data_IF_238839156366
#
_entry.id   IF_238839156366
#
_cell.length_a   1.000
_cell.length_b   1.000
_cell.length_c   1.000
_cell.angle_alpha   90.00
_cell.angle_beta   90.00
_cell.angle_gamma   90.00
#
_symmetry.space_group_name_H-M   'P 1'
#
loop_
_entity.id
_entity.type
_entity.pdbx_description
1 polymer ?
#
# COMPACT_ATOMS: atom_id res chain seq x y z
N UNK A 1 -4.98 -5.13 -7.04
CA UNK A 1 -5.14 -4.68 -5.36
C UNK A 1 -6.23 -5.65 -5.10
N UNK A 2 -5.82 -6.24 -4.24
CA UNK A 2 -7.11 -7.58 -3.52
C UNK A 2 -7.55 -6.30 -1.75
N UNK A 3 -8.97 -6.59 -1.69
CA UNK A 3 -9.28 -6.66 -0.53
C UNK A 3 -10.07 -7.94 0.23
N UNK A 4 -9.31 -8.58 1.06
CA UNK A 4 -9.74 -9.54 2.06
C UNK A 4 -11.03 -9.87 2.34
N UNK A 5 -11.86 -10.98 2.46
CA UNK A 5 -12.96 -10.82 3.33
C UNK A 5 -12.33 -10.41 5.00
N UNK A 6 -11.70 -11.12 5.02
CA UNK A 6 -10.55 -11.30 6.54
C UNK A 6 -10.12 -10.29 6.77
N UNK A 7 -9.36 -9.31 7.00
CA UNK A 7 -8.12 -7.94 7.13
C UNK A 7 -7.22 -8.35 7.97
N UNK A 8 -6.11 -8.53 7.25
CA UNK A 8 -4.90 -8.88 6.82
C UNK A 8 -4.24 -7.46 7.81
N UNK A 9 -4.36 -7.57 9.38
CA UNK A 9 -3.68 -6.49 9.82
C UNK A 9 -2.23 -6.49 9.77
N UNK A 10 -2.00 -5.60 8.64
CA UNK A 10 -0.18 -5.29 8.17
C UNK A 10 -0.32 -4.20 8.92
N UNK A 11 0.14 -3.99 9.88
CA UNK A 11 0.41 -2.64 10.64
C UNK A 11 1.52 -1.89 9.34
N UNK A 12 0.53 -1.65 8.35
CA UNK A 12 1.25 -0.64 7.16
C UNK A 12 1.36 1.49 7.86
N UNK A 13 2.18 1.39 8.71
CA UNK A 13 2.26 2.68 8.88
C UNK A 13 2.37 3.54 7.31
N UNK A 14 1.05 4.40 7.41
CA UNK A 14 0.50 4.77 6.20
C UNK A 14 1.11 6.54 6.19
N UNK A 15 1.95 7.51 5.34
CA UNK A 15 2.46 8.92 5.80
C UNK A 15 1.59 8.91 4.68
N UNK A 16 0.59 10.50 5.23
CA UNK A 16 -0.13 11.19 3.73
C UNK A 16 0.29 12.64 4.05
N UNK A 17 0.80 13.17 2.69
CA UNK A 17 1.38 14.52 2.53
C UNK A 17 0.51 15.04 1.69
N UNK A 18 -0.47 15.95 2.70
CA UNK A 18 -1.45 16.98 2.31
C UNK A 18 -1.22 18.72 2.96
N UNK A 19 -1.71 19.46 2.39
CA UNK A 19 -1.70 20.67 3.13
C UNK A 19 -1.71 20.90 4.15
N UNK A 20 -1.50 21.45 5.30
CA UNK A 20 -1.75 21.61 6.79
C UNK A 20 -3.19 22.27 6.89
N UNK A 21 -4.04 21.95 7.83
CA UNK A 21 -4.97 21.78 7.84
C UNK A 21 -6.16 21.77 7.32
N UNK A 22 -6.16 21.42 6.17
CA UNK A 22 -7.07 20.78 5.35
C UNK A 22 -8.06 19.27 5.48
N UNK A 23 -9.34 19.64 5.39
CA UNK A 23 -10.13 18.54 4.94
C UNK A 23 -9.62 17.34 5.08
N UNK A 24 -9.02 16.97 4.28
CA UNK A 24 -8.10 15.76 3.67
C UNK A 24 -7.05 15.36 5.07
N UNK A 25 -6.78 16.10 5.82
CA UNK A 25 -5.57 16.08 6.62
C UNK A 25 -6.85 15.24 8.01
N UNK A 26 -7.32 16.18 8.03
CA UNK A 26 -8.42 15.74 9.10
C UNK A 26 -9.16 14.40 8.98
N UNK A 27 -9.37 14.06 7.44
CA UNK A 27 -9.71 12.72 7.31
C UNK A 27 -8.52 11.34 7.18
N UNK A 28 -7.68 11.98 6.69
CA UNK A 28 -6.36 10.92 6.85
C UNK A 28 -5.89 10.26 8.31
N UNK A 29 -6.01 11.16 9.32
CA UNK A 29 -6.22 11.07 10.70
C UNK A 29 -7.06 10.09 11.06
N UNK A 30 -7.85 10.58 10.66
CA UNK A 30 -9.50 9.95 11.07
C UNK A 30 -9.34 8.38 10.30
N UNK A 31 -8.81 8.30 9.31
CA UNK A 31 -8.21 6.86 8.79
C UNK A 31 -7.54 6.24 9.56
N UNK A 32 -6.71 6.92 10.11
CA UNK A 32 -5.70 6.33 10.69
C UNK A 32 -4.04 6.02 10.09
N UNK A 33 -3.89 6.95 9.52
CA UNK A 33 -2.36 7.62 9.13
C UNK A 33 -1.64 8.23 9.94
N UNK A 34 -0.61 7.43 10.31
CA UNK A 34 0.59 8.07 11.15
C UNK A 34 1.25 9.16 10.92
N UNK A 35 1.77 9.37 9.79
CA UNK A 35 1.96 11.23 9.56
C UNK A 35 0.95 11.77 8.30
N UNK A 36 1.00 12.97 8.51
CA UNK A 36 0.14 14.07 8.12
C UNK A 36 0.53 15.19 7.71
N UNK A 37 0.84 15.73 6.91
CA UNK A 37 1.18 17.00 6.68
C UNK A 37 1.76 17.47 5.66
N UNK A 38 2.59 18.60 5.43
CA UNK A 38 3.44 18.16 4.62
C UNK A 38 4.78 19.13 5.12
N UNK A 39 5.19 20.00 5.79
CA UNK A 39 6.51 20.27 6.18
C UNK A 39 6.88 19.31 7.44
N UNK A 40 5.59 18.93 7.95
CA UNK A 40 6.67 17.85 9.10
C UNK A 40 6.93 16.68 8.66
N UNK A 41 6.47 16.04 7.82
CA UNK A 41 6.57 15.00 6.90
C UNK A 41 8.26 15.45 6.08
N UNK A 42 8.05 16.35 5.48
CA UNK A 42 9.49 16.83 5.06
C UNK A 42 10.94 16.38 5.78
N UNK A 43 10.68 17.51 7.45
CA UNK A 43 11.58 17.40 8.13
C UNK A 43 11.93 16.03 8.16
N UNK A 44 10.87 15.05 8.91
CA UNK A 44 11.20 13.50 9.46
C UNK A 44 11.60 13.11 8.31
N UNK A 45 11.45 13.21 6.78
CA UNK A 45 12.30 12.43 5.98
C UNK A 45 13.72 12.98 5.47
N UNK A 46 13.67 14.37 6.03
CA UNK A 46 15.02 14.54 5.92
C UNK A 46 16.15 14.70 7.23
N UNK A 47 15.03 14.03 8.03
CA UNK A 47 16.44 13.82 9.84
C UNK A 47 16.48 12.29 9.30
N UNK A 48 16.01 11.41 8.07
CA UNK A 48 16.43 10.03 8.13
C UNK A 48 15.09 9.47 8.85
N UNK A 49 14.26 9.69 9.98
CA UNK A 49 13.18 8.96 10.06
C UNK A 49 11.94 9.10 9.53
N UNK A 50 12.38 7.93 9.25
CA UNK A 50 11.20 7.08 7.92
C UNK A 50 10.68 6.12 8.80
N UNK A 51 9.24 6.10 9.59
CA UNK A 51 8.69 5.14 10.42
C UNK A 51 7.33 5.04 9.51
N UNK A 52 7.39 4.73 8.43
CA UNK A 52 5.90 4.51 7.25
C UNK A 52 6.81 4.16 6.15
N UNK A 53 5.60 2.50 6.00
CA UNK A 53 6.02 1.90 4.68
C UNK A 53 5.13 1.79 3.15
N UNK A 54 4.66 2.97 3.69
CA UNK A 54 3.72 3.75 2.60
C UNK A 54 3.58 5.06 2.85
N UNK A 55 4.17 5.85 1.45
CA UNK A 55 2.99 7.65 1.46
C UNK A 55 2.55 7.37 0.19
N UNK A 56 1.59 8.62 0.52
CA UNK A 56 0.03 9.19 -0.07
C UNK A 56 0.07 10.39 -0.43
N UNK A 57 -0.13 10.87 -1.37
CA UNK A 57 0.02 12.67 -1.31
C UNK A 57 -1.12 13.01 -2.20
N UNK A 58 -1.72 14.18 -1.79
CA UNK A 58 -2.54 15.06 -2.69
C UNK A 58 -1.62 15.67 -3.36
N UNK A 59 -3.27 15.83 -5.04
CA UNK A 59 -2.29 16.67 -5.78
C UNK A 59 -1.91 17.87 -5.19
N UNK A 60 -2.40 18.71 -5.08
CA UNK A 60 -2.16 19.76 -4.32
C UNK A 60 -0.47 20.43 -3.54
N UNK A 61 -0.23 19.33 -3.26
CA UNK A 61 0.96 19.13 -2.68
C UNK A 61 2.17 18.65 -3.37
N UNK A 62 1.75 18.17 -4.68
CA UNK A 62 2.99 17.64 -5.55
C UNK A 62 3.95 18.73 -5.52
N UNK A 63 3.85 19.66 -5.94
CA UNK A 63 4.50 21.38 -6.14
C UNK A 63 5.83 21.22 -4.75
N UNK A 64 4.88 21.46 -3.90
CA UNK A 64 5.83 21.19 -2.68
C UNK A 64 7.01 20.14 -2.11
N UNK A 65 6.14 19.35 -2.41
CA UNK A 65 7.10 17.53 -2.61
C UNK A 65 8.57 17.82 -3.52
N UNK A 66 7.98 18.45 -4.72
CA UNK A 66 8.99 18.52 -5.79
C UNK A 66 10.05 19.40 -5.59
N UNK A 67 9.82 20.56 -5.27
CA UNK A 67 10.30 21.48 -4.39
C UNK A 67 11.34 21.20 -2.84
N UNK A 68 10.59 20.30 -2.45
CA UNK A 68 11.65 19.45 -1.24
C UNK A 68 12.45 18.22 -1.52
N UNK A 69 12.83 18.32 -3.03
CA UNK A 69 13.56 17.60 -3.48
C UNK A 69 13.78 16.04 -2.64
N UNK A 70 12.63 15.37 -1.91
CA UNK A 70 12.74 13.88 -0.95
C UNK A 70 12.86 12.92 -2.40
N UNK A 71 12.67 13.07 -3.82
CA UNK A 71 12.61 12.16 -4.60
C UNK A 71 14.38 11.05 -4.47
N UNK A 72 15.24 12.10 -3.58
CA UNK A 72 16.48 11.26 -3.60
C UNK A 72 16.40 10.10 -2.14
N UNK A 73 15.81 10.60 -1.75
CA UNK A 73 15.42 9.69 0.17
C UNK A 73 14.11 8.93 -0.32
N UNK A 74 13.40 9.00 -0.53
CA UNK A 74 12.57 8.11 -0.85
C UNK A 74 12.41 7.70 -2.43
N UNK A 75 13.19 8.18 -3.32
CA UNK A 75 12.70 7.20 -4.33
C UNK A 75 13.65 5.57 -4.50
N UNK A 76 14.80 5.90 -4.04
CA UNK A 76 15.59 4.10 -3.53
C UNK A 76 14.76 3.35 -2.92
N UNK A 77 13.94 3.49 -1.85
CA UNK A 77 13.21 3.15 -0.86
C UNK A 77 11.51 2.70 -1.67
N UNK A 78 11.18 3.70 -2.90
CA UNK A 78 10.20 3.19 -3.60
C UNK A 78 9.06 3.56 -3.18
N UNK A 79 9.19 4.48 -1.69
CA UNK A 79 8.03 5.32 -0.85
C UNK A 79 7.82 6.70 -1.83
N UNK A 80 8.15 7.16 -3.22
CA UNK A 80 7.99 8.52 -3.59
C UNK A 80 7.00 8.03 -4.19
N UNK A 81 5.85 9.02 -3.86
CA UNK A 81 4.39 8.99 -4.30
C UNK A 81 4.30 9.30 -5.77
N UNK A 82 3.55 9.13 -6.53
CA UNK A 82 3.39 9.46 -7.91
C UNK A 82 2.26 8.88 -8.57
N UNK A 83 1.86 9.84 -9.65
CA UNK A 83 0.72 9.66 -10.25
C UNK A 83 0.44 8.34 -10.75
N UNK A 84 1.58 7.50 -11.80
CA UNK A 84 2.04 6.49 -12.36
C UNK A 84 1.52 5.04 -11.10
N UNK A 85 1.89 5.02 -9.78
CA UNK A 85 1.63 4.35 -8.68
C UNK A 85 0.55 4.76 -8.49
N UNK A 86 -0.09 5.30 -8.47
CA UNK A 86 -1.71 5.42 -8.10
C UNK A 86 -1.75 5.96 -6.58
N UNK A 87 -0.64 6.34 -6.34
CA UNK A 87 0.00 6.79 -4.84
C UNK A 87 0.06 8.43 -4.80
N UNK A 88 -0.78 9.36 -5.95
CA UNK A 88 -1.12 10.38 -5.81
C UNK A 88 -2.89 9.96 -6.14
N UNK A 89 -3.73 10.79 -4.80
CA UNK A 89 -5.25 10.60 -4.96
C UNK A 89 -5.47 12.33 -4.43
N UNK A 90 -7.16 12.63 -4.74
CA UNK A 90 -7.72 13.04 -4.13
C UNK A 90 -8.30 13.32 -2.98
N UNK A 91 -9.08 11.15 -3.05
CA UNK A 91 -9.71 11.28 -1.98
C UNK A 91 -8.43 9.98 -1.05
N UNK A 92 -8.04 10.78 -0.18
CA UNK A 92 -6.71 10.15 0.69
C UNK A 92 -7.28 9.45 1.50
N UNK A 93 -8.56 9.15 2.07
CA UNK A 93 -8.91 8.80 3.48
C UNK A 93 -9.50 7.23 2.71
N UNK A 94 -10.38 7.46 1.75
CA UNK A 94 -10.52 6.40 1.03
C UNK A 94 -9.55 5.23 0.63
N UNK A 95 -8.87 6.11 0.23
CA UNK A 95 -7.01 5.25 -0.06
C UNK A 95 -6.49 5.01 1.21
N UNK A 96 -6.55 5.94 2.56
CA UNK A 96 -5.70 5.11 3.38
C UNK A 96 -6.58 3.87 4.15
N UNK A 97 -7.51 4.06 3.85
CA UNK A 97 -8.78 2.83 4.61
C UNK A 97 -8.78 1.87 3.42
N UNK A 98 -8.52 1.47 2.13
CA UNK A 98 -8.24 0.53 1.48
C UNK A 98 -6.92 0.06 1.27
N UNK A 99 -5.53 0.84 1.82
CA UNK A 99 -4.61 0.69 1.98
C UNK A 99 -4.43 -0.46 3.56
N UNK A 100 -5.44 0.11 4.37
CA UNK A 100 -5.32 -1.02 5.83
C UNK A 100 -5.86 -2.24 5.42
N UNK A 101 -7.41 -2.13 4.76
CA UNK A 101 -7.88 -3.63 4.50
C UNK A 101 -7.60 -4.37 2.93
N UNK A 102 -6.47 -3.71 2.63
CA UNK A 102 -6.15 -4.49 0.85
C UNK A 102 -4.58 -4.62 1.09
N UNK A 103 -4.27 -5.42 0.19
CA UNK A 103 -2.98 -5.45 -0.26
C UNK A 103 -2.73 -5.73 -1.75
N UNK A 104 -1.84 -4.39 -1.90
CA UNK A 104 -1.23 -4.60 -3.03
C UNK A 104 -0.18 -5.37 -3.69
N UNK A 105 -0.34 -6.53 -5.21
CA UNK A 105 0.82 -6.97 -5.07
C UNK A 105 1.05 -6.72 -6.37
N UNK A 106 2.39 -7.24 -6.96
CA UNK A 106 3.22 -7.11 -7.92
C UNK A 106 3.79 -8.33 -8.25
N UNK A 107 3.54 -8.59 -9.61
CA UNK A 107 4.46 -9.98 -10.20
C UNK A 107 5.93 -9.42 -10.18
N UNK A 108 6.72 -10.57 -9.91
CA UNK A 108 8.24 -10.47 -10.12
C UNK A 108 8.93 -11.26 -10.33
N UNK A 109 9.65 -11.62 -11.37
CA UNK A 109 9.67 -13.12 -11.95
C UNK A 109 8.71 -14.31 -11.81
N UNK A 110 7.63 -13.94 -12.54
CA UNK A 110 6.30 -14.92 -13.00
C UNK A 110 6.07 -15.65 -11.10
N UNK A 111 6.01 -14.69 -9.45
CA UNK A 111 5.98 -14.73 -8.45
C UNK A 111 5.29 -13.81 -7.95
N UNK A 112 4.02 -14.24 -7.28
CA UNK A 112 3.46 -13.06 -6.64
C UNK A 112 3.52 -13.93 -5.02
N UNK A 113 4.18 -12.55 -4.29
CA UNK A 113 4.09 -13.09 -2.91
C UNK A 113 3.62 -12.18 -1.97
N UNK A 114 2.50 -12.42 -1.05
CA UNK A 114 1.42 -11.40 -0.42
C UNK A 114 1.18 -12.16 0.84
N UNK A 115 1.13 -11.49 1.89
CA UNK A 115 0.17 -11.67 3.15
C UNK A 115 -1.41 -12.13 2.73
N UNK A 116 -1.70 -13.47 3.48
CA UNK A 116 -2.92 -13.84 3.25
C UNK A 116 -3.76 -13.78 4.54
N UNK A 117 -2.69 -13.71 5.73
CA UNK A 117 -3.53 -14.21 7.07
C UNK A 117 -2.40 -13.41 8.11
N UNK A 118 -3.17 -14.15 9.11
CA UNK A 118 -1.79 -13.99 10.85
C UNK A 118 -1.92 -15.50 11.52
N UNK A 119 -1.28 -15.65 12.32
CA UNK A 119 -1.12 -16.72 13.24
C UNK A 119 -2.63 -16.97 13.92
N UNK A 120 -3.31 -15.95 14.19
CA UNK A 120 -4.56 -15.91 14.86
C UNK A 120 -5.59 -16.11 14.03
N UNK A 121 -5.41 -16.34 12.95
CA UNK A 121 -6.58 -16.71 11.97
C UNK A 121 -6.83 -18.38 12.25
N UNK A 122 -8.42 -18.10 12.04
CA UNK A 122 -8.46 -19.86 11.51
C UNK A 122 -8.38 -20.28 10.32
N UNK A 123 -8.19 -21.23 10.24
CA UNK A 123 -8.03 -22.10 8.78
C UNK A 123 -8.81 -21.66 7.81
N UNK A 124 -10.65 -21.48 8.37
CA UNK A 124 -11.45 -20.87 7.15
C UNK A 124 -11.03 -19.91 6.73
N UNK A 125 -10.91 -18.53 7.77
CA UNK A 125 -10.34 -17.28 7.18
C UNK A 125 -9.42 -17.10 6.30
N UNK A 126 -8.46 -17.86 6.64
CA UNK A 126 -7.24 -18.33 5.76
C UNK A 126 -7.69 -19.00 4.33
N UNK A 127 -8.31 -19.84 3.97
CA UNK A 127 -9.21 -19.82 3.27
C UNK A 127 -9.69 -19.02 2.45
N UNK A 128 -10.94 -18.37 2.95
CA UNK A 128 -11.64 -17.22 2.11
C UNK A 128 -10.61 -16.32 1.63
N UNK A 129 -9.43 -16.05 2.48
CA UNK A 129 -8.65 -15.03 1.88
C UNK A 129 -7.83 -15.70 0.42
N UNK A 130 -7.32 -16.74 0.69
CA UNK A 130 -6.76 -17.46 -0.53
C UNK A 130 -7.51 -17.75 -1.25
N UNK A 131 -9.14 -17.98 -1.34
CA UNK A 131 -9.69 -17.72 -2.32
C UNK A 131 -9.62 -17.27 -2.87
N UNK A 132 -10.14 -15.59 -2.21
CA UNK A 132 -10.45 -14.69 -3.12
C UNK A 132 -9.05 -13.81 -3.32
N UNK A 133 -7.81 -13.91 -2.96
CA UNK A 133 -6.47 -13.82 -3.73
C UNK A 133 -6.65 -14.92 -5.06
N UNK A 134 -6.98 -16.14 -4.87
CA UNK A 134 -6.53 -16.67 -6.51
C UNK A 134 -7.19 -15.84 -7.33
N UNK A 135 -9.14 -15.57 -6.95
CA UNK A 135 -9.99 -15.21 -7.78
C UNK A 135 -9.41 -13.76 -8.49
N UNK A 136 -8.70 -12.74 -7.53
CA UNK A 136 -8.16 -11.85 -7.84
C UNK A 136 -7.23 -11.87 -9.08
N UNK A 137 -6.50 -12.61 -8.90
CA UNK A 137 -4.79 -12.57 -9.59
C UNK A 137 -5.77 -13.43 -10.75
N UNK A 138 -6.44 -14.61 -11.41
CA UNK A 138 -7.00 -14.91 -12.20
C UNK A 138 -8.29 -14.04 -13.01
N UNK A 139 -8.32 -13.08 -12.38
CA UNK A 139 -9.38 -11.86 -13.02
C UNK A 139 -8.11 -11.14 -13.52
N UNK A 140 -7.22 -10.21 -12.70
CA UNK A 140 -6.29 -9.73 -13.34
C UNK A 140 -5.40 -10.30 -14.39
N UNK A 141 -5.14 -11.73 -14.42
CA UNK A 141 -4.09 -12.13 -15.63
C UNK A 141 -5.21 -11.92 -16.82
N UNK A 142 -6.59 -12.27 -16.40
CA UNK A 142 -7.46 -12.12 -17.73
C UNK A 142 -7.58 -11.00 -18.59
N UNK A 143 -7.63 -9.87 -17.99
CA UNK A 143 -7.49 -8.75 -18.19
C UNK A 143 -6.07 -8.01 -18.85
N UNK A 144 -5.15 -9.22 -18.65
CA UNK A 144 -3.93 -8.57 -19.23
C UNK A 144 -4.32 -8.79 -20.92
N UNK A 145 -3.82 -8.32 -21.63
CA UNK A 145 -4.38 -8.60 -23.55
C UNK A 145 -3.55 -9.99 -23.70
N UNK A 146 -4.45 -10.26 -24.79
CA UNK A 146 -4.63 -11.75 -25.41
C UNK A 146 -2.96 -11.98 -25.98
N UNK A 147 -2.04 -11.41 -25.72
CA UNK A 147 -0.46 -11.60 -25.92
C UNK A 147 -0.12 -11.91 -25.34
N UNK A 148 -0.77 -12.34 -24.00
CA UNK A 148 0.49 -12.63 -22.12
C UNK A 148 -0.68 -13.79 -21.76
N UNK A 149 -0.59 -15.16 -22.42
CA UNK A 149 -1.28 -16.07 -21.56
C UNK A 149 -0.68 -16.07 -20.23
N UNK A 150 -1.43 -15.84 -18.99
CA UNK A 150 -0.60 -16.33 -17.58
C UNK A 150 -1.96 -16.62 -17.20
N UNK A 151 -1.39 -18.32 -16.12
CA UNK A 151 -1.55 -18.67 -15.60
C UNK A 151 -0.87 -19.26 -14.60
N UNK A 152 -1.83 -19.33 -13.48
CA UNK A 152 -1.47 -20.10 -12.09
C UNK A 152 -0.77 -21.74 -12.03
N UNK A 153 0.21 -21.30 -11.80
CA UNK A 153 0.58 -22.98 -11.93
C UNK A 153 0.69 -23.89 -11.00
N UNK A 154 0.91 -23.15 -9.52
CA UNK A 154 1.77 -23.79 -8.59
C UNK A 154 0.78 -22.38 -7.25
N UNK A 155 0.52 -22.64 -6.13
CA UNK A 155 0.10 -21.74 -4.90
C UNK A 155 0.68 -22.43 -3.77
N UNK A 156 1.52 -21.93 -3.32
CA UNK A 156 2.44 -22.80 -2.12
C UNK A 156 1.95 -21.18 -0.98
N UNK A 157 1.28 -21.81 0.24
CA UNK A 157 1.33 -21.20 1.31
C UNK A 157 1.93 -21.78 2.52
N UNK A 158 3.07 -20.17 2.98
CA UNK A 158 4.15 -20.52 3.84
C UNK A 158 3.96 -19.97 5.27
N UNK A 159 4.01 -20.31 6.21
CA UNK A 159 4.27 -19.78 7.41
C UNK A 159 5.49 -19.05 7.69
N UNK A 160 5.54 -17.65 8.32
CA UNK A 160 6.85 -17.09 8.28
C UNK A 160 6.57 -16.41 9.77
N UNK A 161 7.62 -16.73 10.57
CA UNK A 161 7.76 -16.55 12.26
C UNK A 161 8.86 -15.59 12.10
N UNK A 162 8.44 -14.38 12.12
CA UNK A 162 9.49 -13.44 11.89
C UNK A 162 9.95 -13.33 13.98
N UNK A 163 11.32 -13.54 14.14
CA UNK A 163 11.89 -14.03 15.67
C UNK A 163 12.41 -12.62 15.59
N UNK A 164 11.74 -11.35 16.54
CA UNK A 164 12.08 -10.01 16.82
C UNK A 164 13.64 -10.30 17.76
#
# INVERSE_FOLDING_TARGET
MIRFPHAVQTESRICVICPPGSKQAKEAIAAGAVLVGEQEVFDAVKEGKIEFDRCLAHPDSLPALNKAALGRILGPRGLMPSVKTGTVVEDVASRVDMLRGGTVYRERDAVIRLPIGQLGFSPEQLRDNLRTTIEQVKKDAAGLNDRINKQIYEVVSQTVVSVG
#
